data_IF_502508249590
#
_entry.id   IF_502508249590
#
_cell.length_a   1.000
_cell.length_b   1.000
_cell.length_c   1.000
_cell.angle_alpha   90.00
_cell.angle_beta   90.00
_cell.angle_gamma   90.00
#
_symmetry.space_group_name_H-M   'P 1'
#
loop_
_entity.id
_entity.type
_entity.pdbx_description
1 polymer ?
#
# COMPACT_ATOMS: atom_id res chain seq x y z
N UNK A 1 -32.08 -1.29 6.39
CA UNK A 1 -32.11 -0.37 7.63
C UNK A 1 -30.70 -0.14 7.64
N UNK A 2 -29.79 0.71 7.08
CA UNK A 2 -28.50 1.43 6.67
C UNK A 2 -28.49 2.67 7.23
N UNK A 3 -29.61 3.50 7.49
CA UNK A 3 -29.77 5.05 7.73
C UNK A 3 -29.59 4.86 9.17
N UNK A 4 -29.93 3.90 10.66
CA UNK A 4 -29.85 4.32 11.65
C UNK A 4 -28.18 4.26 12.79
N UNK A 5 -27.24 4.09 11.53
CA UNK A 5 -25.71 3.71 12.37
C UNK A 5 -24.77 4.89 12.16
N UNK A 6 -25.56 6.20 11.24
CA UNK A 6 -24.57 7.10 10.47
C UNK A 6 -24.26 8.20 11.34
N UNK A 7 -25.28 8.12 12.78
CA UNK A 7 -25.34 9.23 13.49
C UNK A 7 -24.06 9.73 14.44
N UNK A 8 -23.11 8.95 14.24
CA UNK A 8 -21.68 9.40 15.24
C UNK A 8 -20.15 8.80 14.57
N UNK A 9 -20.42 8.87 13.26
CA UNK A 9 -19.26 9.04 12.31
C UNK A 9 -18.97 9.61 11.94
N UNK A 10 -17.42 10.48 11.83
CA UNK A 10 -16.88 11.60 11.02
C UNK A 10 -17.16 11.06 9.52
N UNK A 11 -17.19 12.24 8.63
CA UNK A 11 -16.91 12.06 7.18
C UNK A 11 -15.52 11.54 6.96
N UNK A 12 -14.57 11.88 7.79
CA UNK A 12 -13.35 11.08 7.61
C UNK A 12 -13.22 9.55 7.71
N UNK A 13 -14.04 9.47 8.93
CA UNK A 13 -14.50 7.77 9.19
C UNK A 13 -14.83 7.16 8.17
N UNK A 14 -16.08 7.91 7.22
CA UNK A 14 -16.99 7.72 6.10
C UNK A 14 -15.83 7.28 4.96
N UNK A 15 -14.89 8.70 4.88
CA UNK A 15 -13.67 8.16 3.42
C UNK A 15 -13.24 6.82 3.97
N UNK A 16 -12.81 6.60 5.78
CA UNK A 16 -11.95 5.79 5.42
C UNK A 16 -12.52 3.70 5.23
N UNK A 17 -13.78 4.25 5.55
CA UNK A 17 -14.74 2.67 5.63
C UNK A 17 -14.72 2.77 3.95
N UNK A 18 -15.43 3.51 3.51
CA UNK A 18 -15.76 3.19 1.96
C UNK A 18 -15.01 3.50 1.06
N UNK A 19 -13.00 3.58 1.64
CA UNK A 19 -12.22 3.20 0.42
C UNK A 19 -11.32 2.04 1.00
N UNK A 20 -11.80 1.52 2.06
CA UNK A 20 -11.39 0.20 2.70
C UNK A 20 -11.76 -1.26 1.42
N UNK A 21 -11.06 -1.90 1.09
CA UNK A 21 -11.13 -2.67 0.15
C UNK A 21 -11.68 -4.01 1.19
N UNK A 22 -12.63 -4.87 0.90
CA UNK A 22 -13.08 -6.33 1.87
C UNK A 22 -12.98 -7.52 0.35
N UNK A 23 -12.24 -8.36 0.60
CA UNK A 23 -11.33 -9.13 -0.46
C UNK A 23 -11.99 -10.40 0.09
N UNK A 24 -12.47 -11.38 -1.00
CA UNK A 24 -12.99 -12.64 -0.49
C UNK A 24 -11.92 -13.16 0.02
N UNK A 25 -12.09 -14.09 1.36
CA UNK A 25 -10.94 -14.57 2.14
C UNK A 25 -11.19 -16.31 1.40
N UNK A 26 -9.81 -16.62 1.73
CA UNK A 26 -10.13 -18.26 1.33
C UNK A 26 -8.63 -18.98 2.11
N UNK A 27 -9.10 -20.41 2.59
CA UNK A 27 -8.14 -20.78 3.59
C UNK A 27 -7.33 -22.01 3.36
N UNK A 28 -5.83 -21.29 3.64
CA UNK A 28 -5.49 -22.31 2.94
C UNK A 28 -4.98 -23.63 3.74
N UNK A 29 -4.39 -24.81 3.22
CA UNK A 29 -4.66 -26.03 3.73
C UNK A 29 -3.29 -26.38 4.70
N UNK A 30 -4.29 -26.91 5.72
CA UNK A 30 -2.76 -27.49 6.84
C UNK A 30 -1.79 -27.82 6.47
N UNK A 31 -1.44 -28.43 5.26
CA UNK A 31 -0.12 -28.98 5.05
C UNK A 31 0.65 -28.09 5.34
N UNK A 32 0.27 -27.16 4.11
CA UNK A 32 0.79 -25.35 3.27
C UNK A 32 0.75 -24.48 4.36
N UNK A 33 0.25 -24.29 5.59
CA UNK A 33 0.22 -23.76 6.81
C UNK A 33 1.78 -24.11 7.47
N UNK A 34 2.13 -25.19 7.59
CA UNK A 34 3.71 -25.65 7.97
C UNK A 34 4.62 -24.91 7.70
N UNK A 35 4.91 -25.07 6.37
CA UNK A 35 5.28 -24.54 5.23
C UNK A 35 5.38 -22.90 4.98
N UNK A 36 4.62 -22.29 5.59
CA UNK A 36 4.61 -20.92 5.75
C UNK A 36 6.13 -20.62 6.27
N UNK A 37 6.72 -19.06 5.52
CA UNK A 37 7.76 -18.66 6.34
C UNK A 37 7.61 -17.98 7.89
N UNK A 38 7.85 -18.46 8.69
CA UNK A 38 7.76 -19.06 9.96
C UNK A 38 8.63 -17.00 10.67
N UNK A 39 9.61 -16.44 9.84
CA UNK A 39 9.40 -14.96 10.33
C UNK A 39 8.90 -13.97 9.92
N UNK A 40 7.78 -14.65 9.34
CA UNK A 40 6.53 -13.84 8.32
C UNK A 40 5.39 -13.84 9.18
N UNK A 41 5.27 -15.58 9.63
CA UNK A 41 3.89 -15.27 10.23
C UNK A 41 4.76 -16.59 11.47
N UNK A 42 5.20 -15.66 12.74
CA UNK A 42 5.37 -15.82 14.03
C UNK A 42 5.10 -16.88 14.54
N UNK A 43 3.34 -16.78 14.30
CA UNK A 43 2.58 -17.45 15.65
C UNK A 43 1.92 -19.03 14.60
N UNK A 44 2.19 -19.41 15.27
CA UNK A 44 1.31 -21.10 14.52
C UNK A 44 -0.32 -21.15 14.57
N UNK A 45 -0.66 -20.74 13.37
CA UNK A 45 -2.52 -20.58 13.47
C UNK A 45 -3.24 -21.93 12.85
N UNK A 46 -3.80 -22.18 13.43
CA UNK A 46 -4.99 -23.83 13.08
C UNK A 46 -5.15 -23.61 11.59
N UNK A 47 -6.19 -22.37 11.14
CA UNK A 47 -6.72 -21.60 10.43
C UNK A 47 -6.05 -20.35 9.70
N UNK A 48 -5.28 -20.54 8.55
CA UNK A 48 -4.15 -19.14 8.03
C UNK A 48 -5.75 -18.81 6.31
N UNK A 49 -6.18 -17.48 6.71
CA UNK A 49 -6.82 -16.84 5.22
C UNK A 49 -5.95 -16.19 4.50
N UNK A 50 -6.31 -16.10 3.23
CA UNK A 50 -5.43 -15.59 2.32
C UNK A 50 -6.00 -15.17 1.15
N UNK A 51 -5.88 -14.32 0.48
CA UNK A 51 -6.19 -13.61 -0.98
C UNK A 51 -5.56 -13.57 -1.93
N UNK A 52 -5.56 -13.62 -2.91
CA UNK A 52 -4.66 -13.49 -3.98
C UNK A 52 -4.95 -11.90 -4.66
N UNK A 53 -3.68 -11.10 -5.39
CA UNK A 53 -3.39 -9.82 -5.36
C UNK A 53 -4.82 -9.99 -6.76
N UNK A 54 -4.85 -10.35 -7.24
CA UNK A 54 -6.18 -10.02 -8.06
C UNK A 54 -7.28 -10.24 -7.34
N UNK A 55 -7.51 -10.79 -6.65
CA UNK A 55 -8.94 -10.82 -5.94
C UNK A 55 -9.03 -9.27 -4.99
N UNK A 56 -7.51 -8.94 -5.06
CA UNK A 56 -7.50 -7.23 -4.27
C UNK A 56 -8.37 -6.71 -5.60
N UNK A 57 -7.66 -6.81 -6.38
CA UNK A 57 -8.17 -5.78 -7.65
C UNK A 57 -9.30 -5.55 -8.04
N UNK A 58 -9.63 -6.56 -8.11
CA UNK A 58 -10.97 -6.66 -8.47
C UNK A 58 -12.14 -6.13 -7.82
N UNK A 59 -11.64 -5.68 -6.16
CA UNK A 59 -12.46 -4.74 -5.67
C UNK A 59 -12.13 -3.36 -6.24
N UNK A 60 -11.48 -3.27 -7.19
CA UNK A 60 -11.04 -1.94 -7.41
C UNK A 60 -11.42 -1.84 -8.61
N UNK A 61 -12.21 -2.43 -9.51
CA UNK A 61 -13.05 -2.75 -10.83
C UNK A 61 -13.85 -1.66 -10.57
N UNK A 62 -14.98 -1.83 -9.99
CA UNK A 62 -16.27 -0.69 -10.10
C UNK A 62 -15.81 0.22 -9.58
N UNK A 63 -14.71 1.11 -8.84
CA UNK A 63 -14.21 2.24 -8.40
C UNK A 63 -12.85 2.65 -9.19
N UNK A 64 -12.95 2.22 -10.13
CA UNK A 64 -11.87 2.53 -11.08
C UNK A 64 -12.75 3.04 -12.46
N UNK A 65 -13.76 2.57 -12.63
CA UNK A 65 -14.99 2.67 -13.69
C UNK A 65 -16.28 3.87 -13.25
N UNK A 66 -16.54 3.86 -11.94
CA UNK A 66 -17.69 4.59 -11.60
C UNK A 66 -17.09 5.82 -10.46
N UNK A 67 -15.68 5.55 -9.74
CA UNK A 67 -15.77 6.41 -8.57
C UNK A 67 -16.38 5.64 -7.26
N UNK A 68 -15.52 5.89 -6.10
CA UNK A 68 -15.65 5.47 -4.78
C UNK A 68 -16.98 6.54 -4.09
N UNK A 69 -18.24 6.04 -4.23
CA UNK A 69 -19.23 6.97 -3.26
C UNK A 69 -19.00 7.22 -2.03
N UNK A 70 -18.58 8.10 -1.11
CA UNK A 70 -18.52 8.45 -0.07
C UNK A 70 -19.76 9.70 0.43
N UNK A 71 -20.83 9.26 1.21
CA UNK A 71 -21.40 10.11 1.73
C UNK A 71 -20.59 10.89 2.88
N UNK A 72 -20.85 12.45 2.90
CA UNK A 72 -20.60 13.42 3.67
C UNK A 72 -21.89 14.44 4.13
N UNK A 73 -21.55 14.67 5.23
CA UNK A 73 -22.43 15.56 6.10
C UNK A 73 -21.55 16.79 5.94
N UNK A 74 -22.56 17.59 5.71
CA UNK A 74 -22.34 19.24 5.50
C UNK A 74 -22.90 19.95 7.06
N UNK A 75 -21.83 20.83 7.05
CA UNK A 75 -22.01 21.59 8.29
C UNK A 75 -23.68 22.24 8.06
N UNK A 76 -24.30 22.53 7.27
CA UNK A 76 -25.92 22.80 7.70
C UNK A 76 -26.85 21.62 7.49
N UNK A 77 -26.04 20.43 7.61
CA UNK A 77 -26.81 19.25 7.93
C UNK A 77 -27.29 18.46 6.77
N UNK A 78 -27.31 18.61 5.98
CA UNK A 78 -27.56 18.46 4.77
C UNK A 78 -26.39 17.31 3.69
N UNK A 79 -26.95 16.30 3.29
CA UNK A 79 -26.00 15.42 3.15
C UNK A 79 -25.66 15.34 1.36
N UNK A 80 -24.57 14.97 0.93
CA UNK A 80 -24.63 14.56 -0.56
C UNK A 80 -23.43 13.22 -0.42
N UNK A 81 -22.71 12.81 -1.57
CA UNK A 81 -22.17 11.56 -2.07
C UNK A 81 -20.99 12.08 -2.61
N UNK A 82 -19.94 12.04 -2.23
CA UNK A 82 -18.57 12.50 -3.13
C UNK A 82 -18.01 11.28 -3.77
N UNK A 83 -17.88 11.08 -5.27
CA UNK A 83 -17.78 10.35 -5.55
C UNK A 83 -15.72 10.41 -6.11
N UNK A 84 -14.76 9.28 -5.78
CA UNK A 84 -13.53 9.71 -6.00
C UNK A 84 -13.10 8.30 -7.06
N UNK A 85 -11.83 8.95 -7.60
CA UNK A 85 -11.51 7.72 -8.49
C UNK A 85 -10.40 7.67 -7.97
N UNK A 86 -9.64 6.02 -7.48
CA UNK A 86 -8.43 5.44 -7.17
C UNK A 86 -7.46 5.39 -8.27
N UNK A 87 -6.00 5.80 -8.18
CA UNK A 87 -5.05 6.17 -8.75
C UNK A 87 -4.15 5.12 -8.30
N UNK A 88 -3.31 4.50 -8.92
CA UNK A 88 -1.99 3.55 -8.53
C UNK A 88 -1.19 4.95 -8.23
N UNK A 89 -0.38 5.13 -6.54
CA UNK A 89 0.37 5.62 -6.39
C UNK A 89 2.20 5.31 -6.24
N UNK A 90 1.94 4.15 -5.35
CA UNK A 90 3.27 3.84 -5.02
C UNK A 90 2.69 1.89 -4.82
N UNK A 91 3.52 1.07 -5.26
CA UNK A 91 3.62 -0.34 -4.55
C UNK A 91 4.85 -0.93 -4.53
N UNK A 92 4.99 -1.43 -3.53
CA UNK A 92 6.59 -2.51 -3.40
C UNK A 92 5.91 -4.05 -2.75
N UNK A 93 6.38 -4.73 -3.88
CA UNK A 93 6.26 -6.50 -3.46
C UNK A 93 7.51 -6.94 -3.20
N UNK A 94 7.34 -7.63 -1.71
CA UNK A 94 8.26 -8.86 -1.41
C UNK A 94 8.02 -9.81 -1.49
N UNK A 95 8.73 -11.07 -1.73
CA UNK A 95 8.65 -12.54 -1.70
C UNK A 95 9.59 -13.38 -0.78
N UNK A 96 9.19 -14.18 -0.54
CA UNK A 96 10.40 -15.32 0.21
C UNK A 96 11.19 -16.03 -1.04
N UNK A 97 10.55 -16.20 -1.72
CA UNK A 97 11.75 -17.12 -3.14
C UNK A 97 12.64 -15.95 -4.00
N UNK A 98 13.55 -15.63 -4.39
CA UNK A 98 13.99 -15.48 -5.38
C UNK A 98 13.59 -15.92 -6.70
N UNK A 99 13.27 -17.41 -7.01
CA UNK A 99 13.18 -17.80 -7.87
C UNK A 99 11.68 -17.50 -8.71
N UNK A 100 10.54 -16.75 -7.94
CA UNK A 100 9.58 -15.75 -8.62
C UNK A 100 10.13 -15.26 -9.60
N UNK A 101 11.75 -14.68 -9.55
CA UNK A 101 12.12 -14.00 -10.71
C UNK A 101 13.22 -14.45 -11.69
N UNK A 102 13.20 -15.67 -11.57
CA UNK A 102 13.71 -16.64 -12.50
C UNK A 102 12.96 -17.52 -13.25
N UNK A 103 11.89 -17.44 -13.47
CA UNK A 103 10.78 -17.96 -14.55
C UNK A 103 11.33 -17.53 -15.89
N UNK A 104 11.88 -16.47 -16.18
CA UNK A 104 12.28 -15.94 -17.50
C UNK A 104 13.40 -15.53 -18.23
N UNK A 105 14.65 -16.27 -17.69
CA UNK A 105 15.39 -16.23 -18.28
C UNK A 105 15.90 -17.79 -18.68
N UNK A 106 15.35 -18.99 -18.41
CA UNK A 106 15.53 -20.30 -19.15
C UNK A 106 14.53 -20.64 -20.01
N UNK A 107 14.50 -19.80 -21.14
CA UNK A 107 14.04 -21.09 -22.76
C UNK A 107 15.39 -20.67 -23.45
N UNK A 108 16.43 -20.79 -23.35
CA UNK A 108 17.34 -21.41 -24.14
C UNK A 108 18.47 -21.90 -23.80
N UNK A 109 18.47 -23.19 -23.13
CA UNK A 109 19.68 -23.97 -23.38
C UNK A 109 19.48 -25.05 -22.31
N UNK A 110 19.52 -25.98 -22.83
CA UNK A 110 19.34 -27.33 -22.30
C UNK A 110 20.94 -27.98 -21.23
N UNK A 111 21.35 -28.61 -20.35
CA UNK A 111 21.92 -29.04 -19.42
C UNK A 111 23.16 -28.79 -19.52
N UNK A 112 23.84 -28.12 -18.24
CA UNK A 112 24.61 -28.99 -17.42
C UNK A 112 24.81 -28.48 -15.41
N UNK A 113 25.59 -29.67 -15.42
CA UNK A 113 25.78 -29.47 -13.77
C UNK A 113 26.54 -28.05 -13.26
N UNK A 114 26.55 -28.13 -11.94
CA UNK A 114 27.43 -27.75 -10.75
C UNK A 114 28.97 -27.51 -11.59
N UNK A 115 29.45 -25.96 -11.60
CA UNK A 115 30.78 -25.66 -10.85
C UNK A 115 31.42 -24.60 -10.51
N UNK A 116 31.88 -24.35 -9.00
CA UNK A 116 32.48 -22.64 -9.07
C UNK A 116 33.52 -22.77 -10.46
N UNK A 117 33.59 -21.09 -10.32
CA UNK A 117 34.69 -20.45 -11.00
C UNK A 117 34.78 -19.19 -10.66
N UNK A 118 35.75 -19.02 -10.00
CA UNK A 118 36.28 -17.76 -9.46
C UNK A 118 37.18 -17.71 -10.70
N UNK A 119 37.26 -16.17 -11.51
CA UNK A 119 37.88 -15.38 -12.15
C UNK A 119 38.36 -14.23 -11.81
N UNK A 120 39.50 -13.75 -11.13
CA UNK A 120 39.48 -12.50 -11.52
C UNK A 120 40.53 -11.84 -12.98
N UNK A 121 40.11 -10.56 -13.31
CA UNK A 121 41.13 -10.26 -14.13
C UNK A 121 40.79 -8.53 -13.82
N UNK A 122 41.84 -7.72 -14.02
CA UNK A 122 41.61 -6.44 -13.65
C UNK A 122 42.09 -5.72 -15.20
N UNK A 123 42.02 -4.78 -15.65
CA UNK A 123 42.13 -3.64 -16.62
C UNK A 123 41.83 -2.51 -16.19
N UNK A 124 42.91 -1.82 -15.97
CA UNK A 124 43.03 -0.37 -16.02
C UNK A 124 43.08 1.05 -17.11
N UNK A 125 42.70 2.05 -16.42
CA UNK A 125 42.78 3.21 -17.34
C UNK A 125 42.28 3.26 -18.61
N UNK A 126 40.93 4.40 -18.55
CA UNK A 126 41.73 5.61 -19.22
C UNK A 126 39.95 6.15 -19.51
N UNK A 127 39.95 7.36 -18.54
CA UNK A 127 39.39 8.81 -18.54
C UNK A 127 38.17 9.56 -19.64
N UNK A 128 36.88 9.51 -19.42
CA UNK A 128 36.05 10.90 -19.59
C UNK A 128 34.88 11.31 -19.49
N UNK A 129 34.58 12.03 -18.20
CA UNK A 129 33.09 12.68 -18.08
C UNK A 129 32.63 12.20 -16.90
N UNK A 130 33.18 12.64 -15.65
CA UNK A 130 32.38 12.58 -14.64
C UNK A 130 31.56 14.00 -14.31
N UNK A 131 31.00 13.81 -13.73
CA UNK A 131 29.91 14.56 -12.52
C UNK A 131 28.96 13.96 -11.97
N UNK A 132 29.12 13.40 -10.81
CA UNK A 132 28.41 14.30 -9.49
C UNK A 132 30.20 13.70 -8.19
N UNK A 133 30.96 14.53 -7.95
CA UNK A 133 31.70 14.43 -6.93
C UNK A 133 30.79 15.04 -5.50
N UNK A 134 30.82 13.94 -4.41
CA UNK A 134 31.07 14.67 -3.34
C UNK A 134 32.39 14.30 -2.77
N UNK A 135 33.09 15.50 -2.26
CA UNK A 135 34.09 15.26 -1.59
C UNK A 135 33.77 16.20 0.12
N UNK A 136 34.63 15.78 0.71
CA UNK A 136 34.22 16.28 2.01
C UNK A 136 34.51 15.39 3.43
N UNK A 137 35.17 14.59 3.61
CA UNK A 137 35.90 14.54 5.31
C UNK A 137 36.06 12.97 5.71
N UNK A 138 36.87 11.92 5.39
CA UNK A 138 38.13 11.59 5.85
C UNK A 138 37.55 11.05 7.16
N UNK A 139 37.64 9.63 7.73
CA UNK A 139 38.32 8.74 8.95
C UNK A 139 37.78 7.20 8.38
N UNK A 140 38.65 6.43 8.05
CA UNK A 140 39.10 5.15 8.41
C UNK A 140 37.73 4.40 9.35
N UNK A 141 37.17 3.42 8.77
CA UNK A 141 37.17 2.02 8.94
C UNK A 141 36.23 1.37 7.52
N UNK A 142 36.63 0.32 6.81
CA UNK A 142 36.47 -0.52 5.84
C UNK A 142 35.42 -1.39 6.41
N UNK A 143 34.31 -2.17 6.00
CA UNK A 143 32.86 -2.68 5.81
C UNK A 143 32.16 -2.41 6.41
N UNK A 144 31.13 -2.47 5.97
CA UNK A 144 29.58 -2.78 6.31
C UNK A 144 28.37 -3.03 5.35
N UNK A 145 28.51 -1.82 4.14
CA UNK A 145 27.61 -1.79 3.29
C UNK A 145 26.93 -3.22 2.90
N UNK A 146 27.98 -3.91 2.13
CA UNK A 146 27.53 -5.11 1.57
C UNK A 146 26.74 -5.98 2.73
N UNK A 147 27.30 -6.21 4.05
CA UNK A 147 26.60 -7.32 5.02
C UNK A 147 25.30 -6.75 5.16
N UNK A 148 24.94 -5.37 5.29
CA UNK A 148 23.70 -4.72 5.96
C UNK A 148 22.50 -5.02 4.45
N UNK A 149 22.91 -5.05 3.02
CA UNK A 149 22.05 -5.72 2.04
C UNK A 149 21.59 -6.62 2.14
N UNK A 150 22.31 -7.86 2.40
CA UNK A 150 22.50 -8.98 2.97
C UNK A 150 21.40 -9.36 3.95
N UNK A 151 21.34 -9.14 5.26
CA UNK A 151 20.49 -9.02 6.47
C UNK A 151 19.46 -8.55 6.52
N UNK A 152 19.16 -6.89 5.67
CA UNK A 152 18.21 -6.63 5.15
C UNK A 152 16.91 -7.47 4.26
N UNK A 153 17.58 -7.65 3.52
CA UNK A 153 16.91 -8.96 2.38
C UNK A 153 16.51 -10.31 2.92
N UNK A 154 17.46 -10.87 3.79
CA UNK A 154 16.94 -11.63 4.75
C UNK A 154 15.51 -11.47 5.26
N UNK A 155 15.52 -10.41 6.39
CA UNK A 155 14.67 -9.42 6.84
C UNK A 155 13.57 -9.42 5.61
N UNK A 156 13.32 -8.45 5.09
CA UNK A 156 12.19 -7.85 4.15
C UNK A 156 12.10 -8.94 2.53
N UNK A 157 12.32 -10.09 2.79
CA UNK A 157 12.44 -10.44 1.60
C UNK A 157 12.84 -10.08 0.10
N UNK A 158 12.92 -10.69 -1.04
CA UNK A 158 13.21 -9.97 -1.72
C UNK A 158 12.46 -9.57 -2.71
N UNK A 159 12.53 -8.29 -3.31
CA UNK A 159 11.82 -7.50 -4.47
C UNK A 159 11.34 -8.10 -5.38
N UNK A 160 10.08 -8.42 -5.74
CA UNK A 160 9.67 -8.75 -6.80
C UNK A 160 9.38 -7.76 -7.66
N UNK A 161 8.26 -6.95 -7.47
CA UNK A 161 8.08 -5.71 -8.15
C UNK A 161 8.07 -4.53 -7.35
N UNK A 162 8.12 -2.97 -7.95
CA UNK A 162 7.57 -1.80 -7.45
C UNK A 162 7.39 -1.15 -8.65
N UNK A 163 6.69 -0.10 -8.47
CA UNK A 163 6.22 0.99 -9.01
C UNK A 163 6.28 2.48 -8.10
N UNK A 164 6.87 3.63 -8.95
CA UNK A 164 6.69 4.75 -7.71
C UNK A 164 5.68 5.87 -9.01
N UNK A 165 4.68 6.46 -8.85
CA UNK A 165 4.25 7.22 -10.20
C UNK A 165 4.66 8.46 -9.78
N UNK A 166 4.95 9.41 -11.10
CA UNK A 166 5.34 10.40 -11.37
C UNK A 166 4.58 11.70 -11.92
N UNK A 167 4.20 10.87 -12.74
CA UNK A 167 3.30 12.04 -13.85
C UNK A 167 2.29 12.59 -12.69
N UNK A 168 1.65 13.79 -13.26
CA UNK A 168 0.52 14.81 -12.87
C UNK A 168 -0.79 14.20 -12.47
N UNK A 169 -1.39 14.03 -11.02
CA UNK A 169 -3.03 13.61 -11.46
C UNK A 169 -3.88 13.35 -12.83
N UNK A 170 -3.75 14.31 -13.35
CA UNK A 170 -5.03 14.52 -14.88
C UNK A 170 -3.87 13.54 -15.92
N UNK A 171 -2.89 13.24 -15.58
CA UNK A 171 -1.80 11.99 -16.75
C UNK A 171 -2.47 10.84 -16.11
N UNK A 172 -2.92 10.35 -15.11
CA UNK A 172 -2.82 8.88 -14.85
C UNK A 172 -4.49 8.17 -15.26
N UNK A 173 -3.98 7.04 -15.68
CA UNK A 173 -5.08 6.04 -15.90
C UNK A 173 -5.61 5.58 -14.47
N UNK A 174 -7.23 5.28 -14.48
CA UNK A 174 -7.75 4.63 -12.82
C UNK A 174 -6.61 3.50 -12.29
N UNK A 175 -6.84 3.18 -11.43
CA UNK A 175 -6.05 2.35 -10.76
C UNK A 175 -5.89 0.34 -11.36
N UNK A 176 -7.13 -0.02 -11.66
CA UNK A 176 -7.18 -1.25 -12.70
C UNK A 176 -6.94 -1.52 -13.82
N UNK A 177 -6.56 0.01 -14.78
CA UNK A 177 -6.12 0.39 -16.20
C UNK A 177 -4.55 -0.22 -15.66
N UNK A 178 -4.01 0.75 -14.63
CA UNK A 178 -2.73 0.57 -14.41
C UNK A 178 -2.38 -0.54 -14.50
N UNK A 179 -2.97 -1.49 -13.13
CA UNK A 179 -2.67 -3.09 -12.75
C UNK A 179 -2.74 -3.79 -13.80
N UNK A 180 -3.68 -3.71 -14.56
CA UNK A 180 -3.79 -4.60 -16.32
C UNK A 180 -1.62 -4.38 -16.67
N UNK A 181 -2.08 -3.25 -17.24
CA UNK A 181 -0.54 -3.15 -17.61
C UNK A 181 0.50 -3.48 -17.63
N UNK A 182 0.29 -3.21 -16.00
CA UNK A 182 1.67 -3.87 -15.37
C UNK A 182 2.00 -5.26 -15.08
N UNK A 183 0.60 -5.96 -15.10
CA UNK A 183 0.58 -7.33 -14.99
C UNK A 183 0.68 -7.92 -15.97
N UNK A 184 1.21 -7.71 -17.53
CA UNK A 184 1.15 -7.85 -18.61
C UNK A 184 2.54 -8.14 -18.73
N UNK A 185 3.28 -7.49 -17.89
CA UNK A 185 4.92 -7.64 -17.28
C UNK A 185 5.03 -8.66 -16.57
N UNK A 186 4.16 -8.47 -15.02
CA UNK A 186 4.07 -9.34 -14.08
C UNK A 186 3.64 -9.80 -13.33
N UNK A 187 2.78 -11.32 -14.05
CA UNK A 187 2.03 -11.56 -14.15
C UNK A 187 1.63 -12.18 -12.42
N UNK A 188 2.69 -12.08 -11.47
CA UNK A 188 2.95 -12.24 -9.92
C UNK A 188 1.74 -11.13 -9.20
N UNK A 189 1.45 -9.77 -10.12
CA UNK A 189 -0.14 -9.22 -9.50
C UNK A 189 -1.23 -9.24 -9.72
N UNK A 190 -1.36 -10.75 -10.27
CA UNK A 190 -2.60 -11.43 -10.62
C UNK A 190 -2.42 -12.55 -9.18
N UNK A 191 -1.75 -13.33 -9.40
CA UNK A 191 -1.87 -14.16 -9.37
C UNK A 191 -0.83 -14.87 -7.06
N UNK A 192 -0.46 -13.57 -6.86
CA UNK A 192 0.28 -13.80 -6.00
C UNK A 192 -0.20 -13.82 -4.43
N UNK A 193 0.05 -14.83 -3.28
CA UNK A 193 -1.10 -14.76 -2.08
C UNK A 193 -0.47 -14.30 -1.48
N UNK A 194 -1.32 -12.86 -0.76
CA UNK A 194 -1.01 -12.47 0.40
C UNK A 194 -0.27 -12.82 2.02
N UNK A 195 -0.34 -14.31 2.03
CA UNK A 195 0.16 -15.24 2.69
C UNK A 195 1.98 -15.51 2.41
N UNK A 196 2.25 -15.19 0.79
CA UNK A 196 3.46 -15.38 0.68
C UNK A 196 4.38 -14.05 0.50
N UNK A 197 3.77 -12.99 0.63
CA UNK A 197 3.90 -11.76 0.52
C UNK A 197 4.76 -11.06 2.61
N UNK A 198 5.44 -10.52 2.23
CA UNK A 198 7.04 -9.96 3.45
C UNK A 198 5.51 -9.18 4.04
N UNK A 199 5.87 -9.18 5.14
CA UNK A 199 5.08 -7.93 6.03
C UNK A 199 5.44 -6.24 5.67
N UNK A 200 6.83 -6.02 4.90
CA UNK A 200 6.97 -5.25 4.33
C UNK A 200 6.52 -4.86 2.67
N UNK A 201 5.21 -5.78 2.28
CA UNK A 201 4.65 -5.47 1.36
C UNK A 201 3.72 -4.28 1.33
N UNK A 202 3.72 -3.40 0.52
CA UNK A 202 2.80 -2.01 0.13
C UNK A 202 2.39 -1.88 -0.56
N UNK A 203 1.29 -0.74 -0.33
CA UNK A 203 0.76 -0.11 -1.93
C UNK A 203 -0.06 0.98 -0.97
N UNK A 204 0.01 2.33 -2.38
CA UNK A 204 -0.36 3.76 -1.50
C UNK A 204 -1.23 4.18 -3.39
N UNK A 205 -2.59 4.66 -2.84
CA UNK A 205 -3.66 4.75 -3.57
C UNK A 205 -3.78 6.24 -3.55
N UNK A 206 -3.62 7.05 -4.63
CA UNK A 206 -4.28 8.18 -4.67
C UNK A 206 -6.03 8.59 -5.20
N UNK A 207 -6.37 8.83 -3.97
CA UNK A 207 -8.13 9.35 -3.93
C UNK A 207 -8.57 10.68 -4.64
N UNK A 208 -8.72 11.24 -6.04
CA UNK A 208 -9.46 12.39 -6.61
C UNK A 208 -10.70 12.71 -6.67
N UNK A 209 -11.33 13.63 -6.19
CA UNK A 209 -12.56 13.47 -6.02
C UNK A 209 -12.97 14.26 -7.77
N UNK A 210 -14.28 13.60 -8.16
CA UNK A 210 -14.90 13.89 -9.40
C UNK A 210 -15.94 14.53 -9.77
N UNK A 211 -17.00 14.22 -8.80
CA UNK A 211 -18.25 14.84 -8.99
C UNK A 211 -19.11 14.33 -7.55
N UNK A 212 -19.81 15.05 -7.37
CA UNK A 212 -21.10 15.20 -5.98
C UNK A 212 -22.14 14.83 -6.12
N UNK A 213 -23.06 14.03 -5.82
CA UNK A 213 -24.66 13.91 -5.90
C UNK A 213 -25.17 14.86 -4.68
N UNK A 214 -26.43 15.67 -4.73
CA UNK A 214 -26.92 16.69 -5.98
C UNK A 214 -25.71 17.29 -6.63
N UNK A 215 -25.98 17.37 -7.65
CA UNK A 215 -25.15 18.68 -8.85
C UNK A 215 -25.15 20.16 -8.58
N UNK A 216 -24.92 20.66 -7.85
CA UNK A 216 -25.75 22.29 -8.42
C UNK A 216 -24.70 23.29 -6.73
N UNK A 217 -24.08 22.72 -5.80
CA UNK A 217 -22.84 23.38 -4.87
C UNK A 217 -21.96 23.54 -5.54
N UNK A 218 -20.65 24.37 -5.71
CA UNK A 218 -19.50 24.69 -5.77
C UNK A 218 -18.79 24.67 -4.69
N UNK A 219 -19.06 23.37 -3.70
CA UNK A 219 -18.57 23.69 -2.39
C UNK A 219 -16.70 23.56 -2.59
N UNK A 220 -16.17 24.47 -2.35
CA UNK A 220 -14.44 24.71 -2.33
C UNK A 220 -14.07 22.98 -1.49
N UNK A 221 -14.35 22.98 -0.37
CA UNK A 221 -14.28 22.06 0.77
C UNK A 221 -13.82 20.95 -0.16
N UNK A 222 -14.92 20.25 -1.11
CA UNK A 222 -14.85 18.84 -1.22
C UNK A 222 -13.78 18.61 -2.54
N UNK A 223 -12.65 20.04 -2.58
CA UNK A 223 -11.54 18.94 -3.32
C UNK A 223 -10.79 18.48 -2.67
N UNK A 224 -10.67 18.06 -1.16
CA UNK A 224 -10.01 17.35 -0.95
C UNK A 224 -9.13 15.98 -1.72
N UNK A 225 -8.29 15.69 -1.46
CA UNK A 225 -7.75 14.35 -2.42
C UNK A 225 -6.64 13.56 -1.31
N UNK A 226 -6.78 12.44 -0.88
CA UNK A 226 -6.70 11.73 -0.08
C UNK A 226 -5.31 10.32 -0.81
N UNK A 227 -4.36 9.95 0.26
CA UNK A 227 -3.17 9.36 -0.24
C UNK A 227 -3.26 8.44 1.05
N UNK A 228 -3.84 7.39 0.75
CA UNK A 228 -3.99 5.97 1.24
C UNK A 228 -2.75 5.33 1.37
N UNK A 229 -2.71 4.67 2.32
CA UNK A 229 -1.47 3.41 2.36
C UNK A 229 -2.01 1.71 2.96
N UNK A 230 -1.55 0.83 1.85
CA UNK A 230 -2.21 -0.35 2.42
C UNK A 230 -0.95 -1.24 2.87
N UNK A 231 -1.46 -2.46 3.41
CA UNK A 231 -0.48 -3.56 3.72
C UNK A 231 -1.14 -4.58 2.70
N UNK A 232 -0.27 -5.06 2.20
CA UNK A 232 -0.57 -6.62 0.92
C UNK A 232 -0.28 -7.76 1.63
N UNK A 233 0.27 -7.57 3.02
CA UNK A 233 0.60 -9.18 3.71
C UNK A 233 -0.75 -9.48 4.57
N UNK A 234 -0.60 -10.91 4.70
CA UNK A 234 -1.54 -11.43 5.65
C UNK A 234 -1.03 -11.13 7.44
N UNK A 235 0.65 -10.92 7.43
CA UNK A 235 0.83 -11.19 8.50
C UNK A 235 0.40 -10.45 9.95
N UNK A 236 -0.34 -9.26 9.69
CA UNK A 236 -1.01 -8.36 10.33
C UNK A 236 -2.38 -8.37 10.71
N UNK A 237 -3.01 -9.77 10.02
CA UNK A 237 -4.71 -10.25 9.92
C UNK A 237 -5.32 -9.94 11.00
N UNK A 238 -4.47 -10.44 12.52
CA UNK A 238 -4.97 -10.34 13.78
C UNK A 238 -4.29 -9.83 14.75
N UNK A 239 -3.60 -8.42 14.55
CA UNK A 239 -3.13 -7.92 14.88
C UNK A 239 -4.47 -6.62 15.26
N UNK A 240 -5.76 -7.03 15.08
CA UNK A 240 -6.84 -5.83 15.93
C UNK A 240 -6.59 -5.11 16.49
N UNK A 241 -6.09 -4.03 16.83
CA UNK A 241 -5.70 -2.90 17.98
C UNK A 241 -6.54 -2.90 18.86
N UNK A 242 -6.08 -3.17 19.91
CA UNK A 242 -7.40 -3.11 21.04
C UNK A 242 -7.54 -1.94 21.58
N UNK A 243 -8.21 -1.34 21.08
CA UNK A 243 -8.85 0.07 20.90
C UNK A 243 -10.55 0.10 20.30
N UNK A 244 -10.96 -0.54 20.35
CA UNK A 244 -12.43 -0.62 20.73
C UNK A 244 -12.72 -1.90 21.13
N UNK A 245 -12.79 -1.52 22.49
CA UNK A 245 -13.35 -2.32 23.69
C UNK A 245 -15.07 -2.43 23.64
N UNK A 246 -15.59 -2.27 22.58
CA UNK A 246 -17.18 -2.30 22.13
C UNK A 246 -17.47 -3.05 20.69
N UNK A 247 -16.35 -3.51 19.78
CA UNK A 247 -16.44 -4.19 18.77
C UNK A 247 -17.32 -6.07 19.37
N UNK A 248 -18.23 -5.76 19.38
CA UNK A 248 -19.26 -7.27 20.04
C UNK A 248 -18.75 -8.15 19.19
N UNK A 249 -18.02 -9.24 20.16
CA UNK A 249 -17.26 -10.57 19.83
C UNK A 249 -18.65 -11.25 18.43
N UNK A 250 -18.89 -10.68 17.55
CA UNK A 250 -19.47 -11.47 16.31
C UNK A 250 -18.22 -12.07 15.94
N UNK A 251 -18.22 -13.48 16.21
CA UNK A 251 -17.44 -14.64 16.00
C UNK A 251 -17.69 -14.38 14.11
N UNK A 252 -16.58 -14.21 13.72
CA UNK A 252 -16.68 -13.29 11.98
C UNK A 252 -17.04 -14.81 11.57
N UNK A 253 -18.27 -15.05 10.61
CA UNK A 253 -19.12 -15.65 10.07
C UNK A 253 -18.10 -16.30 9.28
N UNK A 254 -18.30 -17.53 8.78
CA UNK A 254 -17.25 -18.28 7.32
C UNK A 254 -17.89 -17.55 6.35
N UNK A 255 -17.18 -16.63 5.87
CA UNK A 255 -17.47 -15.91 4.71
C UNK A 255 -17.34 -14.41 4.59
N UNK A 256 -17.13 -13.77 5.98
CA UNK A 256 -16.49 -12.56 5.62
C UNK A 256 -15.36 -12.41 5.24
N UNK A 257 -15.42 -11.38 4.45
CA UNK A 257 -13.82 -11.11 3.52
C UNK A 257 -12.96 -10.53 4.55
N UNK A 258 -11.44 -10.51 3.99
CA UNK A 258 -10.45 -9.71 5.01
C UNK A 258 -10.40 -8.40 4.12
N UNK A 259 -10.70 -7.36 5.82
CA UNK A 259 -10.71 -5.92 5.28
C UNK A 259 -9.42 -5.63 5.00
N UNK A 260 -8.58 -4.15 4.18
CA UNK A 260 -7.41 -4.17 3.85
C UNK A 260 -7.30 -2.29 4.52
N UNK A 261 -7.82 -2.39 6.01
CA UNK A 261 -7.93 -0.63 6.29
C UNK A 261 -6.62 0.06 5.69
N UNK A 262 -6.83 1.18 5.30
CA UNK A 262 -5.54 1.73 5.13
C UNK A 262 -4.72 2.20 6.89
N UNK A 263 -3.26 1.97 6.80
CA UNK A 263 -2.46 1.68 7.98
C UNK A 263 -2.27 3.68 8.19
N UNK A 264 -1.90 4.06 6.67
CA UNK A 264 -1.54 5.55 6.69
C UNK A 264 -2.24 6.34 5.64
N UNK A 265 -2.18 7.75 6.21
CA UNK A 265 -2.80 8.69 5.25
C UNK A 265 -2.24 10.08 5.24
N UNK A 266 -2.23 10.34 4.27
CA UNK A 266 -1.69 11.96 3.69
C UNK A 266 -3.34 12.49 2.98
N UNK A 267 -3.11 13.92 3.52
CA UNK A 267 -4.44 14.50 2.67
C UNK A 267 -3.95 15.88 2.12
N UNK A 268 -4.56 16.36 1.05
CA UNK A 268 -4.24 17.41 0.12
C UNK A 268 -5.31 17.97 -0.41
N UNK A 269 -5.35 19.51 -0.16
CA UNK A 269 -6.48 20.46 -0.61
C UNK A 269 -7.41 20.62 0.33
N UNK A 270 -7.07 19.47 1.69
CA UNK A 270 -7.94 19.50 2.74
C UNK A 270 -8.29 20.86 3.16
N UNK A 271 -9.38 21.70 3.29
CA UNK A 271 -10.02 22.73 4.06
C UNK A 271 -11.09 22.80 4.89
N UNK A 272 -10.85 23.57 5.53
CA UNK A 272 -12.37 23.76 6.32
C UNK A 272 -12.25 22.87 7.33
N UNK A 273 -13.17 22.81 8.24
CA UNK A 273 -13.82 21.72 9.14
C UNK A 273 -15.03 20.65 8.66
N UNK A 274 -15.03 20.13 7.32
CA UNK A 274 -16.06 19.19 6.71
C UNK A 274 -15.35 18.11 6.59
N UNK A 275 -13.76 17.54 6.98
CA UNK A 275 -13.66 16.16 7.16
C UNK A 275 -13.52 15.65 8.70
N UNK A 276 -13.25 17.07 9.07
CA UNK A 276 -13.09 16.79 10.81
C UNK A 276 -14.26 17.32 11.44
N UNK A 277 -14.27 16.10 12.15
CA UNK A 277 -15.37 16.55 13.34
C UNK A 277 -14.90 17.37 14.26
N UNK A 278 -15.75 18.51 14.70
CA UNK A 278 -15.30 19.27 15.68
C UNK A 278 -15.44 17.98 17.76
N UNK A 279 -16.28 17.14 17.03
CA UNK A 279 -16.14 16.65 18.70
C UNK A 279 -14.74 15.95 18.77
N UNK A 280 -14.16 17.19 19.57
CA UNK A 280 -12.88 16.76 20.56
C UNK A 280 -11.56 16.83 19.98
N UNK A 281 -12.20 16.85 18.72
CA UNK A 281 -10.36 17.47 17.99
C UNK A 281 -10.15 15.43 17.35
N UNK A 282 -10.21 14.45 17.74
CA UNK A 282 -10.07 12.68 17.77
C UNK A 282 -9.68 12.64 16.20
N UNK A 283 -10.20 13.12 14.98
CA UNK A 283 -10.19 12.82 13.62
C UNK A 283 -8.94 13.97 13.59
N UNK A 284 -8.65 15.22 14.24
CA UNK A 284 -7.45 15.41 14.05
C UNK A 284 -6.09 15.18 14.30
N UNK A 285 -6.34 14.62 15.62
CA UNK A 285 -5.59 13.60 16.16
C UNK A 285 -4.79 12.17 15.19
N UNK A 286 -6.22 11.70 14.93
CA UNK A 286 -6.09 10.72 13.88
C UNK A 286 -5.51 10.98 12.88
N UNK A 287 -5.31 11.94 11.97
CA UNK A 287 -4.75 12.24 10.85
C UNK A 287 -3.73 12.57 11.16
N UNK A 288 -2.72 13.51 11.78
CA UNK A 288 -1.83 13.52 11.95
C UNK A 288 -0.99 12.28 12.56
N UNK A 289 -2.06 10.99 13.43
CA UNK A 289 -0.93 9.52 13.42
C UNK A 289 -1.13 8.87 12.55
N UNK A 290 -1.73 8.82 11.44
CA UNK A 290 -1.47 8.92 9.88
C UNK A 290 -0.79 8.77 9.31
N UNK A 291 -0.91 9.84 9.20
CA UNK A 291 0.19 10.67 8.64
C UNK A 291 1.90 10.30 8.96
N UNK A 292 1.98 10.60 10.55
CA UNK A 292 3.55 9.92 11.29
C UNK A 292 3.71 8.27 10.60
N UNK A 293 2.63 7.48 10.65
CA UNK A 293 2.91 6.32 10.78
C UNK A 293 3.28 6.15 9.03
N UNK A 294 2.48 6.86 7.89
CA UNK A 294 3.09 6.82 6.59
C UNK A 294 4.42 7.59 6.34
N UNK A 295 4.64 8.39 6.91
CA UNK A 295 6.35 8.97 7.04
C UNK A 295 7.03 8.07 7.45
N UNK A 296 6.78 7.09 8.95
CA UNK A 296 7.59 6.54 9.42
C UNK A 296 7.92 5.16 8.44
N UNK A 297 6.90 4.62 7.98
CA UNK A 297 6.90 3.63 7.26
C UNK A 297 7.76 3.71 5.80
N UNK A 298 7.37 4.90 5.25
CA UNK A 298 8.69 5.40 4.12
C UNK A 298 10.19 5.21 4.48
N UNK A 299 10.46 6.28 5.86
CA UNK A 299 11.64 6.15 6.20
C UNK A 299 11.79 4.68 6.51
N UNK A 300 11.54 4.18 7.03
CA UNK A 300 12.25 2.96 7.69
C UNK A 300 12.38 1.86 6.19
N UNK A 301 11.80 2.06 5.06
CA UNK A 301 12.23 1.46 4.10
C UNK A 301 13.12 2.00 3.24
N UNK A 302 13.39 3.45 3.33
CA UNK A 302 14.27 4.16 2.75
C UNK A 302 13.83 4.53 1.31
N UNK A 303 12.18 4.46 1.38
CA UNK A 303 11.81 4.84 -0.46
C UNK A 303 11.34 6.16 -0.08
N UNK A 304 11.85 7.15 -1.23
CA UNK A 304 11.40 8.45 -1.57
C UNK A 304 10.32 8.19 -2.58
N UNK A 305 8.98 8.81 -2.43
CA UNK A 305 7.21 8.92 -2.75
C UNK A 305 7.13 10.10 -2.73
N UNK A 306 7.14 10.32 -4.21
CA UNK A 306 6.58 11.77 -4.98
C UNK A 306 5.42 12.19 -4.43
N UNK A 307 4.09 11.75 -4.49
CA UNK A 307 2.83 11.83 -4.26
C UNK A 307 2.90 11.97 -2.32
N UNK A 308 3.55 11.08 -2.05
CA UNK A 308 3.61 11.62 -0.04
C UNK A 308 4.37 13.27 0.13
N UNK A 309 5.80 13.33 -1.13
CA UNK A 309 6.07 14.74 -0.82
C UNK A 309 4.97 15.84 -1.26
N UNK A 310 4.41 15.42 -2.58
CA UNK A 310 3.39 16.70 -3.04
C UNK A 310 2.08 17.11 -1.92
N UNK A 311 1.53 15.34 -1.22
CA UNK A 311 0.63 15.80 -0.45
C UNK A 311 1.15 16.26 0.98
N UNK A 312 2.12 16.06 1.68
CA UNK A 312 2.69 16.45 2.51
C UNK A 312 3.11 18.12 2.58
N UNK A 313 4.33 18.60 1.62
CA UNK A 313 5.45 19.40 1.13
C UNK A 313 4.01 21.05 0.88
N UNK A 314 2.64 21.09 1.25
CA UNK A 314 1.87 22.69 1.33
C UNK A 314 1.73 22.94 2.24
N UNK A 315 1.57 21.82 3.55
CA UNK A 315 1.55 22.48 4.92
C UNK A 315 2.55 23.54 5.65
N UNK A 316 3.94 24.20 5.04
CA UNK A 316 4.83 25.08 5.17
C UNK A 316 4.31 26.42 4.41
N UNK A 317 3.39 26.46 3.94
CA UNK A 317 2.71 28.04 3.40
C UNK A 317 1.62 28.98 4.25
#
# INVERSE_FOLDING_TARGET
>A
MICDKMSMQSNLDCFLQCTTPVVQSQFLPKTEIRNLNRLWHPRERETVEYFTLGNLWNCYDEWSAYGAGVPIVLNNGETLVQYYVPYLSAIQIFTSNSSVNTSREETESGYCETRDFYSDSCSDESESEKLWRWDGCSSEDGGSEQENLCHLNDRLGYLYFQYFERSTPYGRVPLMDKINGLAQRYPGLMSLRSVDLSPASWMAIAWYPIYHIPMGRTIKDLSTCFLTYHTLSSSFQDMDLEDDLERDERKRKEGEGISLPPFGLATYKMQGNVWVSGNCGRDQERLVSLLSVADSWLKQLRVQHHDFDYFSGIRHG
#
